data_IF_756319124499
#
_entry.id   IF_756319124499
#
_cell.length_a   1.000
_cell.length_b   1.000
_cell.length_c   1.000
_cell.angle_alpha   90.00
_cell.angle_beta   90.00
_cell.angle_gamma   90.00
#
_symmetry.space_group_name_H-M   'P 1'
#
loop_
_entity.id
_entity.type
_entity.pdbx_description
1 polymer ?
#
# COMPACT_ATOMS: atom_id res chain seq x y z
N UNK A 1 28.61 -24.20 25.14
CA UNK A 1 27.76 -22.54 25.20
C UNK A 1 28.31 -21.78 26.55
N UNK A 2 28.72 -22.70 27.51
CA UNK A 2 29.37 -21.94 28.63
C UNK A 2 30.90 -21.34 28.57
N UNK A 3 31.28 -21.56 27.84
CA UNK A 3 32.88 -20.99 27.30
C UNK A 3 33.00 -19.28 26.53
N UNK A 4 32.24 -18.94 26.35
CA UNK A 4 32.40 -17.38 25.94
C UNK A 4 31.66 -16.29 26.72
N UNK A 5 31.99 -16.91 28.15
CA UNK A 5 31.01 -15.98 29.12
C UNK A 5 31.93 -14.11 29.44
N UNK A 6 33.04 -14.22 28.91
CA UNK A 6 33.75 -13.64 29.18
C UNK A 6 33.94 -12.04 28.18
N UNK A 7 34.03 -11.15 28.07
CA UNK A 7 34.40 -9.81 26.73
C UNK A 7 35.39 -10.78 25.98
N UNK A 8 36.33 -10.70 26.69
CA UNK A 8 38.19 -11.14 26.04
C UNK A 8 37.83 -12.55 25.03
N UNK A 9 37.48 -13.48 25.84
CA UNK A 9 37.18 -14.55 25.59
C UNK A 9 36.03 -14.31 23.71
N UNK A 10 35.27 -13.91 23.92
CA UNK A 10 34.11 -14.12 22.68
C UNK A 10 34.76 -12.83 21.62
N UNK A 11 35.55 -11.68 22.01
CA UNK A 11 36.41 -11.21 20.97
C UNK A 11 37.71 -11.37 20.53
N UNK A 12 38.27 -12.59 20.86
CA UNK A 12 39.38 -13.53 20.49
C UNK A 12 38.59 -14.30 19.65
N UNK A 13 37.15 -14.87 19.47
CA UNK A 13 36.43 -15.50 19.17
C UNK A 13 36.37 -14.90 17.94
N UNK A 14 35.41 -13.63 17.73
CA UNK A 14 34.93 -13.12 16.66
C UNK A 14 36.38 -12.52 15.92
N UNK A 15 37.47 -12.42 16.49
CA UNK A 15 38.93 -12.24 15.61
C UNK A 15 39.11 -13.44 15.01
N UNK A 16 39.01 -14.21 15.35
CA UNK A 16 39.81 -15.57 14.89
C UNK A 16 38.65 -15.95 13.74
N UNK A 17 37.38 -15.79 13.67
CA UNK A 17 36.12 -16.46 13.16
C UNK A 17 36.12 -14.73 11.91
N UNK A 18 36.28 -13.77 12.19
CA UNK A 18 36.12 -12.53 10.96
C UNK A 18 37.06 -12.91 9.85
N UNK A 19 38.06 -14.21 9.46
CA UNK A 19 38.90 -14.15 8.97
C UNK A 19 38.34 -15.47 8.33
N UNK A 20 37.67 -16.19 8.69
CA UNK A 20 36.85 -17.24 8.30
C UNK A 20 36.15 -16.91 6.97
N UNK A 21 35.90 -15.91 6.64
CA UNK A 21 34.70 -15.85 5.80
C UNK A 21 33.00 -16.18 5.76
N UNK A 22 32.54 -16.45 4.60
CA UNK A 22 31.51 -16.81 4.66
C UNK A 22 31.12 -18.85 4.76
N UNK A 23 30.53 -19.03 5.80
CA UNK A 23 30.46 -20.33 6.57
C UNK A 23 29.06 -21.23 5.85
N UNK A 24 28.82 -21.93 4.74
CA UNK A 24 27.65 -22.37 4.22
C UNK A 24 26.67 -23.25 5.15
N UNK A 25 27.55 -24.30 5.45
CA UNK A 25 27.14 -24.79 6.80
C UNK A 25 26.21 -23.65 8.08
N UNK A 26 26.96 -23.06 8.23
CA UNK A 26 25.97 -22.34 9.30
C UNK A 26 24.85 -21.52 8.74
N UNK A 27 24.44 -21.72 7.51
CA UNK A 27 23.23 -21.24 7.20
C UNK A 27 22.64 -21.86 6.05
N UNK A 28 21.79 -22.79 6.46
CA UNK A 28 21.32 -23.91 5.82
C UNK A 28 20.01 -23.05 5.25
N UNK A 29 20.30 -22.80 3.88
CA UNK A 29 19.22 -22.14 3.14
C UNK A 29 19.79 -21.79 1.68
N UNK A 30 19.30 -21.74 0.73
CA UNK A 30 19.45 -21.05 -0.97
C UNK A 30 20.30 -20.06 -0.15
N UNK A 31 21.57 -19.54 -1.01
CA UNK A 31 22.07 -18.31 -0.87
C UNK A 31 21.75 -17.11 -1.38
N UNK A 32 20.26 -17.10 -1.99
CA UNK A 32 19.47 -15.95 -2.07
C UNK A 32 19.38 -15.03 -1.15
N UNK A 33 20.12 -13.56 -1.19
CA UNK A 33 19.68 -12.24 -0.50
C UNK A 33 18.30 -12.71 -0.11
N UNK A 34 17.98 -12.56 1.25
CA UNK A 34 16.52 -12.33 2.04
C UNK A 34 15.97 -11.06 1.71
N UNK A 35 16.78 -9.92 1.41
CA UNK A 35 16.14 -8.78 0.99
C UNK A 35 16.47 -8.42 -0.66
N UNK A 36 16.58 -9.46 -1.53
CA UNK A 36 16.71 -9.46 -2.60
C UNK A 36 18.26 -9.20 -3.32
N UNK A 37 18.27 -9.53 -4.68
CA UNK A 37 19.78 -8.84 -5.25
C UNK A 37 19.76 -7.83 -5.34
N UNK A 38 21.00 -7.15 -6.21
CA UNK A 38 21.54 -5.40 -6.02
C UNK A 38 20.08 -4.85 -6.74
N UNK A 39 19.42 -5.17 -7.95
CA UNK A 39 18.34 -5.11 -9.02
C UNK A 39 17.30 -5.32 -8.47
N UNK A 40 16.87 -5.58 -7.23
CA UNK A 40 15.42 -6.15 -6.35
C UNK A 40 14.64 -4.85 -6.09
N UNK A 41 15.18 -4.33 -6.17
CA UNK A 41 14.99 -2.23 -5.59
C UNK A 41 14.20 -1.22 -7.02
N UNK A 42 15.31 -1.97 -8.15
CA UNK A 42 15.20 -1.66 -9.72
C UNK A 42 13.83 -1.91 -10.06
N UNK A 43 13.62 -3.35 -9.87
CA UNK A 43 12.49 -4.09 -10.25
C UNK A 43 11.42 -3.19 -9.66
N UNK A 44 11.18 -3.74 -8.37
CA UNK A 44 10.19 -2.87 -7.56
C UNK A 44 10.11 -1.54 -8.01
N UNK A 45 10.95 -0.72 -8.27
CA UNK A 45 10.37 1.04 -8.60
C UNK A 45 10.23 0.97 -10.17
N UNK A 46 10.82 -0.11 -10.83
CA UNK A 46 10.06 0.21 -12.71
C UNK A 46 8.78 -0.22 -12.81
N UNK A 47 8.32 -1.71 -11.75
CA UNK A 47 6.96 -1.43 -11.42
C UNK A 47 5.84 -0.91 -10.98
N UNK A 48 6.44 -0.26 -10.45
CA UNK A 48 5.22 1.44 -10.28
C UNK A 48 5.61 2.36 -10.81
N UNK A 49 6.68 2.56 -11.85
CA UNK A 49 6.55 3.52 -12.99
C UNK A 49 5.61 2.76 -14.17
N UNK A 50 5.72 1.67 -14.67
CA UNK A 50 5.03 1.02 -15.80
C UNK A 50 3.39 1.38 -15.18
N UNK A 51 3.10 1.11 -14.24
CA UNK A 51 1.50 1.43 -13.70
C UNK A 51 1.07 2.98 -13.88
N UNK A 52 2.10 3.83 -13.67
CA UNK A 52 1.92 5.73 -13.40
C UNK A 52 1.85 6.52 -14.69
N UNK A 53 1.69 5.84 -16.04
CA UNK A 53 1.54 6.97 -17.00
C UNK A 53 0.21 7.06 -17.55
N UNK A 54 -0.85 6.58 -16.48
CA UNK A 54 -2.09 7.37 -16.32
C UNK A 54 -2.49 8.54 -16.37
N UNK A 55 -2.89 9.48 -16.81
CA UNK A 55 -3.50 10.69 -16.13
C UNK A 55 -4.77 10.46 -15.42
N UNK A 56 -5.25 10.51 -14.37
CA UNK A 56 -6.15 10.49 -13.88
C UNK A 56 -7.20 11.49 -14.80
N UNK A 57 -8.25 10.91 -14.33
CA UNK A 57 -9.78 11.36 -14.93
C UNK A 57 -10.24 12.51 -13.95
N UNK A 58 -10.21 13.71 -13.88
CA UNK A 58 -10.54 14.77 -13.31
C UNK A 58 -11.72 14.36 -12.12
N UNK A 59 -10.77 14.57 -10.57
CA UNK A 59 -12.06 13.61 -9.54
C UNK A 59 -13.67 14.29 -9.86
N UNK A 60 -13.73 15.86 -10.45
CA UNK A 60 -14.99 16.16 -10.78
C UNK A 60 -15.91 15.62 -11.94
N UNK A 61 -15.00 15.70 -12.37
CA UNK A 61 -15.75 14.40 -13.77
C UNK A 61 -16.20 13.27 -13.55
N UNK A 62 -14.95 12.12 -13.08
CA UNK A 62 -15.62 10.73 -11.62
C UNK A 62 -16.25 11.30 -11.35
N UNK A 63 -16.17 11.91 -10.44
CA UNK A 63 -17.99 12.26 -9.20
C UNK A 63 -18.84 12.68 -10.31
N UNK A 64 -19.17 13.51 -11.31
CA UNK A 64 -20.51 13.74 -12.08
C UNK A 64 -20.60 12.50 -12.98
N UNK A 65 -20.12 11.90 -12.98
CA UNK A 65 -20.10 10.66 -13.94
C UNK A 65 -20.56 9.10 -12.95
N UNK A 66 -20.27 9.54 -11.98
CA UNK A 66 -21.09 8.41 -10.36
C UNK A 66 -22.34 8.91 -9.81
N UNK A 67 -22.23 10.01 -10.09
CA UNK A 67 -23.63 10.93 -10.24
C UNK A 67 -25.16 10.44 -10.90
N UNK A 68 -24.19 11.16 -11.97
CA UNK A 68 -25.45 10.70 -13.42
C UNK A 68 -25.85 9.35 -13.39
N UNK A 69 -25.15 8.50 -13.49
CA UNK A 69 -25.32 6.72 -13.61
C UNK A 69 -26.01 6.45 -12.00
N UNK A 70 -25.97 7.40 -11.37
CA UNK A 70 -26.94 6.88 -10.03
C UNK A 70 -27.99 7.75 -9.54
N UNK A 71 -28.39 8.71 -10.65
CA UNK A 71 -29.54 9.51 -10.36
C UNK A 71 -29.19 10.56 -9.43
N UNK A 72 -28.01 11.14 -9.11
CA UNK A 72 -27.89 12.06 -8.17
C UNK A 72 -27.21 12.97 -8.39
N UNK A 73 -27.53 14.16 -7.21
CA UNK A 73 -26.08 15.62 -7.76
C UNK A 73 -24.63 15.24 -6.70
N UNK A 74 -24.01 15.95 -7.63
CA UNK A 74 -22.66 16.01 -6.72
C UNK A 74 -22.94 16.27 -5.30
N UNK A 75 -23.69 17.40 -4.92
CA UNK A 75 -23.86 17.92 -3.98
C UNK A 75 -24.20 16.84 -2.66
N UNK A 76 -25.35 16.33 -3.53
CA UNK A 76 -25.87 14.82 -2.43
C UNK A 76 -24.91 13.76 -2.15
N UNK A 77 -23.89 13.92 -3.15
CA UNK A 77 -22.48 12.91 -2.84
C UNK A 77 -21.75 13.17 -1.78
N UNK A 78 -21.43 14.69 -1.84
CA UNK A 78 -20.46 15.44 -0.77
C UNK A 78 -21.62 15.83 0.40
N UNK A 79 -23.01 15.32 0.45
CA UNK A 79 -23.88 16.15 1.33
C UNK A 79 -23.84 15.41 2.99
N UNK A 80 -24.51 14.82 3.66
CA UNK A 80 -24.27 14.22 4.58
C UNK A 80 -25.67 12.89 4.44
N UNK A 81 -26.32 13.32 3.45
CA UNK A 81 -27.37 11.91 3.65
C UNK A 81 -26.93 10.18 3.59
N UNK A 82 -27.43 9.62 3.96
CA UNK A 82 -27.38 8.10 4.44
C UNK A 82 -28.39 7.18 3.58
N UNK A 83 -29.37 7.50 2.85
CA UNK A 83 -29.53 6.90 2.36
C UNK A 83 -29.06 5.32 1.50
N UNK A 84 -29.46 4.14 1.40
CA UNK A 84 -28.34 2.82 0.66
C UNK A 84 -28.22 3.38 -0.47
N UNK A 85 -28.56 3.55 -1.29
CA UNK A 85 -28.68 4.21 -2.88
C UNK A 85 -27.38 5.08 -2.98
N UNK A 86 -27.14 5.89 -2.38
CA UNK A 86 -26.60 7.00 -1.87
C UNK A 86 -25.10 7.08 -1.26
N UNK A 87 -25.45 5.89 -0.04
CA UNK A 87 -24.21 5.18 0.42
C UNK A 87 -23.40 4.36 -0.48
N UNK A 88 -24.03 3.74 -1.60
CA UNK A 88 -23.27 2.61 -2.62
C UNK A 88 -23.14 3.75 -3.49
N UNK A 89 -23.53 4.42 -3.69
CA UNK A 89 -22.94 5.80 -5.03
C UNK A 89 -21.80 6.44 -4.39
N UNK A 90 -21.15 6.31 -3.21
CA UNK A 90 -19.88 7.40 -2.56
C UNK A 90 -18.91 5.98 -2.62
N UNK A 91 -19.14 5.18 -2.09
CA UNK A 91 -18.41 3.71 -2.43
C UNK A 91 -17.67 2.93 -3.20
N UNK A 92 -18.92 3.41 -4.37
CA UNK A 92 -18.59 3.41 -5.95
C UNK A 92 -17.52 4.49 -5.99
N UNK A 93 -17.68 5.90 -6.04
CA UNK A 93 -16.61 7.05 -6.48
C UNK A 93 -15.67 6.91 -5.57
N UNK A 94 -15.44 6.26 -4.57
CA UNK A 94 -14.47 6.04 -3.51
C UNK A 94 -13.46 4.64 -3.51
N UNK A 95 -13.52 3.69 -4.49
CA UNK A 95 -13.13 2.46 -4.97
C UNK A 95 -12.42 2.94 -6.01
N UNK A 96 -13.66 3.58 -7.43
CA UNK A 96 -12.98 4.18 -8.56
C UNK A 96 -11.41 5.08 -8.53
N UNK A 97 -12.04 5.94 -7.89
CA UNK A 97 -11.08 7.04 -7.58
C UNK A 97 -9.67 6.67 -6.35
N UNK A 98 -9.75 5.65 -5.91
CA UNK A 98 -8.78 5.44 -5.41
C UNK A 98 -7.93 4.29 -6.08
N UNK A 99 -8.68 3.16 -6.48
CA UNK A 99 -7.90 1.53 -6.71
C UNK A 99 -8.23 2.00 -8.42
N UNK A 100 -8.70 3.02 -8.83
CA UNK A 100 -8.48 2.54 -10.46
C UNK A 100 -8.05 3.91 -11.11
N UNK A 101 -8.11 5.27 -10.43
CA UNK A 101 -7.28 6.15 -10.86
C UNK A 101 -6.31 6.91 -9.99
N UNK A 102 -6.48 6.30 -8.44
CA UNK A 102 -4.59 6.23 -8.08
C UNK A 102 -4.97 7.37 -7.43
N UNK A 103 -5.79 8.38 -6.77
CA UNK A 103 -6.08 9.40 -5.92
C UNK A 103 -5.52 8.74 -4.57
N UNK A 104 -4.88 9.67 -4.07
CA UNK A 104 -5.05 8.97 -2.86
C UNK A 104 -6.23 9.91 -1.77
N UNK A 105 -6.05 8.95 -0.65
CA UNK A 105 -7.54 8.83 0.15
C UNK A 105 -7.85 9.89 0.71
N UNK A 106 -6.71 10.61 1.29
CA UNK A 106 -6.79 11.87 1.97
C UNK A 106 -7.50 12.84 0.69
N UNK A 107 -6.97 12.93 -0.56
CA UNK A 107 -7.10 13.71 -0.94
C UNK A 107 -9.25 13.68 -1.50
N UNK A 108 -9.27 12.46 -1.57
CA UNK A 108 -10.69 11.55 -1.57
C UNK A 108 -11.48 12.32 -0.48
N UNK A 109 -11.01 12.06 0.33
CA UNK A 109 -11.95 12.63 1.63
C UNK A 109 -12.40 13.76 2.03
N UNK A 110 -11.00 14.98 1.96
CA UNK A 110 -11.48 16.01 1.72
C UNK A 110 -12.52 16.71 0.24
N UNK A 111 -12.06 16.17 -1.01
CA UNK A 111 -13.29 16.24 -1.47
C UNK A 111 -14.76 15.92 -1.06
N UNK A 112 -14.78 14.68 -0.90
CA UNK A 112 -16.13 14.71 0.24
C UNK A 112 -16.59 14.53 1.19
N UNK A 113 -16.18 15.45 1.78
CA UNK A 113 -16.09 16.67 2.64
C UNK A 113 -15.81 15.43 4.11
N UNK A 114 -15.81 14.42 4.37
CA UNK A 114 -15.72 13.43 4.88
C UNK A 114 -14.24 12.81 5.30
N UNK A 115 -14.22 12.00 7.14
CA UNK A 115 -13.21 11.56 7.48
C UNK A 115 -12.80 10.60 6.47
N UNK A 116 -10.93 10.67 7.12
CA UNK A 116 -10.28 9.70 5.87
C UNK A 116 -10.78 8.21 6.36
N UNK A 117 -10.83 7.96 7.49
CA UNK A 117 -11.75 6.68 8.48
C UNK A 117 -12.91 6.39 7.11
N UNK A 118 -13.78 7.09 7.16
CA UNK A 118 -14.71 6.57 6.29
C UNK A 118 -14.26 5.95 4.72
N UNK A 119 -13.31 6.43 4.25
CA UNK A 119 -12.63 6.06 2.76
C UNK A 119 -11.55 4.79 3.21
N UNK A 120 -11.18 4.79 4.20
CA UNK A 120 -10.12 2.97 4.57
C UNK A 120 -11.06 2.44 4.88
N UNK A 121 -12.55 2.33 5.60
CA UNK A 121 -13.42 1.60 5.89
C UNK A 121 -13.98 0.65 4.32
N UNK A 122 -14.25 1.66 3.72
CA UNK A 122 -14.69 1.35 2.04
C UNK A 122 -13.90 0.52 1.11
N UNK A 123 -12.31 0.65 1.56
CA UNK A 123 -11.55 0.33 0.68
C UNK A 123 -11.51 -1.14 1.55
N UNK A 124 -11.39 -1.35 3.08
CA UNK A 124 -11.66 -2.66 3.44
C UNK A 124 -12.54 -2.72 3.42
N UNK A 125 -13.92 -3.14 2.90
CA UNK A 125 -15.06 -4.16 2.47
C UNK A 125 -14.75 -3.92 1.11
N UNK A 126 -14.26 -3.82 0.28
CA UNK A 126 -13.90 -4.02 -1.09
C UNK A 126 -13.16 -4.89 -1.09
N UNK A 127 -12.08 -4.87 -0.03
CA UNK A 127 -10.79 -6.04 -0.30
C UNK A 127 -11.29 -7.46 0.06
N UNK A 128 -12.38 -7.12 1.45
CA UNK A 128 -12.98 -8.35 1.78
C UNK A 128 -14.22 -9.55 0.64
N UNK A 129 -14.70 -8.53 -0.20
CA UNK A 129 -15.21 -9.30 -0.96
C UNK A 129 -14.92 -9.72 -2.15
N UNK A 130 -13.62 -9.63 -1.92
CA UNK A 130 -12.90 -10.40 -3.75
C UNK A 130 -12.47 -11.96 -2.73
#
# INVERSE_FOLDING_TARGET
MAELMTPARYEAFVRDGIRQGYRSEWHPGDHKPFLGGEGFLDGLVKEKKETSSHRPVAMEALCKQVAKAAGFTIEALRGHGRSALLVAARHRFIRQAVLEEGYGATKVAQFLRCHASNVSRVLQEAASDT
#
